data_IF_249200653876
#
_entry.id   IF_249200653876
#
_cell.length_a   1.000
_cell.length_b   1.000
_cell.length_c   1.000
_cell.angle_alpha   90.00
_cell.angle_beta   90.00
_cell.angle_gamma   90.00
#
_symmetry.space_group_name_H-M   'P 1'
#
loop_
_entity.id
_entity.type
_entity.pdbx_description
1 polymer ?
#
# COMPACT_ATOMS: atom_id res chain seq x y z
N UNK A 1 7.46 -18.31 17.80
CA UNK A 1 7.31 -16.67 17.55
C UNK A 1 8.40 -16.39 18.66
N UNK A 2 9.44 -15.58 17.97
CA UNK A 2 10.59 -14.60 18.98
C UNK A 2 9.85 -13.50 19.84
N UNK A 3 10.45 -13.19 20.38
CA UNK A 3 10.01 -11.62 21.25
C UNK A 3 10.20 -10.78 20.57
N UNK A 4 11.27 -10.69 19.29
CA UNK A 4 11.25 -9.86 18.25
C UNK A 4 10.38 -9.60 17.69
N UNK A 5 9.82 -10.39 16.59
CA UNK A 5 8.77 -10.21 16.16
C UNK A 5 7.26 -10.11 16.75
N UNK A 6 7.28 -10.42 17.91
CA UNK A 6 5.76 -9.81 18.66
C UNK A 6 5.91 -8.01 18.94
N UNK A 7 7.44 -8.03 19.06
CA UNK A 7 7.73 -6.65 19.39
C UNK A 7 7.23 -5.91 17.87
N UNK A 8 7.53 -6.31 16.50
CA UNK A 8 7.40 -5.71 15.70
C UNK A 8 5.70 -5.69 15.12
N UNK A 9 5.38 -6.80 15.24
CA UNK A 9 3.92 -7.04 14.77
C UNK A 9 2.43 -5.74 15.88
N UNK A 10 3.19 -5.87 17.18
CA UNK A 10 2.99 -5.07 17.77
C UNK A 10 2.62 -3.72 16.96
N UNK A 11 3.73 -3.18 16.80
CA UNK A 11 4.34 -1.33 16.42
C UNK A 11 3.38 -1.35 15.31
N UNK A 12 3.57 -2.43 14.31
CA UNK A 12 2.74 -2.63 13.27
C UNK A 12 1.06 -2.52 13.05
N UNK A 13 0.82 -3.07 13.79
CA UNK A 13 -0.83 -2.97 14.23
C UNK A 13 -1.18 -1.70 15.40
N UNK A 14 -0.24 -1.02 16.09
CA UNK A 14 -0.46 0.24 16.55
C UNK A 14 -0.66 1.28 15.64
N UNK A 15 0.50 1.25 14.72
CA UNK A 15 0.41 2.20 12.95
C UNK A 15 -0.53 2.27 12.38
N UNK A 16 -1.10 1.18 12.20
CA UNK A 16 -1.99 0.66 11.36
C UNK A 16 -3.46 1.49 12.08
N UNK A 17 -3.71 0.96 13.49
CA UNK A 17 -4.79 1.48 13.88
C UNK A 17 -5.06 3.14 14.19
N UNK A 18 -3.88 3.85 14.35
CA UNK A 18 -3.35 4.97 13.94
C UNK A 18 -4.02 6.09 13.03
N UNK A 19 -3.24 4.76 11.94
CA UNK A 19 -4.03 5.30 10.38
C UNK A 19 -5.32 5.67 10.39
N UNK A 20 -5.97 4.71 10.54
CA UNK A 20 -7.34 3.83 10.88
C UNK A 20 -8.12 5.50 11.61
N UNK A 21 -8.06 5.67 12.99
CA UNK A 21 -8.49 6.38 13.30
C UNK A 21 -8.51 7.86 13.16
N UNK A 22 -7.12 8.19 11.90
CA UNK A 22 -7.01 9.68 11.36
C UNK A 22 -7.94 9.34 10.33
N UNK A 23 -7.91 8.40 9.09
CA UNK A 23 -8.70 8.37 7.91
C UNK A 23 -9.95 8.72 8.71
N UNK A 24 -11.18 7.75 10.16
CA UNK A 24 -12.25 8.09 10.36
C UNK A 24 -12.55 9.28 10.77
N UNK A 25 -11.47 10.28 11.51
CA UNK A 25 -11.31 11.86 11.50
C UNK A 25 -11.51 12.44 10.61
N UNK A 26 -11.03 11.94 9.38
CA UNK A 26 -11.30 12.96 7.69
C UNK A 26 -12.48 12.77 7.44
N UNK A 27 -13.02 11.31 7.30
CA UNK A 27 -14.33 10.99 6.80
C UNK A 27 -15.54 11.76 7.70
N UNK A 28 -15.36 11.69 8.85
CA UNK A 28 -16.64 12.20 9.75
C UNK A 28 -15.92 14.02 8.73
N UNK A 29 -15.47 14.39 9.22
CA UNK A 29 -15.07 15.92 8.75
C UNK A 29 -15.37 16.20 7.80
N UNK A 30 -14.84 15.49 6.24
CA UNK A 30 -15.52 15.68 5.08
C UNK A 30 -17.43 15.41 4.62
N UNK A 31 -17.66 14.82 5.57
CA UNK A 31 -19.52 14.31 5.51
C UNK A 31 -20.00 15.31 6.78
N UNK A 32 -18.96 16.58 7.47
CA UNK A 32 -19.84 17.50 8.01
C UNK A 32 -19.86 18.55 7.46
N UNK A 33 -18.76 18.78 7.04
CA UNK A 33 -18.13 20.22 5.50
C UNK A 33 -19.17 19.70 4.37
N UNK A 34 -19.02 18.80 3.84
CA UNK A 34 -19.83 18.54 2.33
C UNK A 34 -20.66 17.58 2.50
N UNK A 35 -20.91 16.73 3.35
CA UNK A 35 -22.04 16.31 3.18
C UNK A 35 -22.23 15.44 1.98
N UNK A 36 -23.39 15.20 1.20
CA UNK A 36 -23.76 14.92 0.10
C UNK A 36 -23.39 15.82 -0.91
N UNK A 37 -22.87 15.76 -1.76
CA UNK A 37 -22.42 17.30 -2.46
C UNK A 37 -21.63 16.64 -3.69
N UNK A 38 -21.91 17.32 -4.82
CA UNK A 38 -20.85 17.25 -6.12
C UNK A 38 -19.71 17.43 -6.02
N UNK A 39 -19.27 18.56 -4.96
CA UNK A 39 -17.95 18.62 -5.14
C UNK A 39 -16.77 17.38 -4.59
N UNK A 40 -17.59 17.09 -3.76
CA UNK A 40 -17.50 15.52 -2.25
C UNK A 40 -17.00 14.51 -3.34
N UNK A 41 -17.91 14.21 -4.60
CA UNK A 41 -18.10 12.79 -5.77
C UNK A 41 -17.27 13.08 -6.43
N UNK A 42 -16.75 14.38 -6.07
CA UNK A 42 -15.58 14.96 -8.02
C UNK A 42 -14.44 14.59 -6.77
N UNK A 43 -13.96 14.96 -6.03
CA UNK A 43 -12.53 14.67 -4.92
C UNK A 43 -12.58 13.63 -5.23
N UNK A 44 -13.53 12.36 -4.33
CA UNK A 44 -13.84 11.04 -4.85
C UNK A 44 -13.25 10.03 -5.85
N UNK A 45 -13.76 10.76 -6.72
CA UNK A 45 -13.04 10.37 -8.42
C UNK A 45 -11.91 10.56 -8.48
N UNK A 46 -11.53 11.73 -8.07
CA UNK A 46 -9.88 12.48 -8.37
C UNK A 46 -9.24 11.69 -7.77
N UNK A 47 -9.41 11.21 -6.70
CA UNK A 47 -8.38 10.40 -5.50
C UNK A 47 -8.41 8.82 -6.26
N UNK A 48 -9.60 8.40 -6.88
CA UNK A 48 -9.30 7.48 -6.85
C UNK A 48 -8.19 6.69 -7.68
N UNK A 49 -7.99 7.17 -8.77
CA UNK A 49 -6.78 6.59 -9.76
C UNK A 49 -5.46 6.60 -8.89
N UNK A 50 -5.10 7.47 -8.16
CA UNK A 50 -3.85 7.64 -7.81
C UNK A 50 -4.14 6.54 -6.02
N UNK A 51 -5.01 6.30 -5.53
CA UNK A 51 -5.05 5.34 -4.62
C UNK A 51 -5.22 4.30 -5.20
N UNK A 52 -5.80 3.76 -6.46
CA UNK A 52 -5.81 2.28 -6.96
C UNK A 52 -4.18 1.65 -6.87
N UNK A 53 -3.44 3.12 -8.04
CA UNK A 53 -1.83 3.03 -8.05
C UNK A 53 -1.34 2.56 -6.78
N UNK A 54 -1.35 3.49 -5.98
CA UNK A 54 -0.69 3.09 -4.27
C UNK A 54 -1.65 2.01 -3.99
N UNK A 55 -1.82 1.35 -4.10
CA UNK A 55 -2.49 -0.33 -3.42
C UNK A 55 -1.78 -1.20 -4.20
N UNK A 56 -1.84 -0.68 -5.55
CA UNK A 56 -1.07 -2.21 -6.42
C UNK A 56 0.58 -1.93 -6.42
N UNK A 57 1.42 -0.73 -6.12
CA UNK A 57 2.42 -0.26 -6.38
C UNK A 57 2.95 0.05 -4.44
N UNK A 58 2.82 0.49 -3.99
CA UNK A 58 3.03 0.41 -2.30
C UNK A 58 2.53 -0.15 -1.55
N UNK A 59 1.28 -1.10 -1.36
CA UNK A 59 0.67 -1.62 0.10
C UNK A 59 1.07 -2.86 -0.61
N UNK A 60 2.09 -3.50 -1.27
CA UNK A 60 3.01 -4.49 -1.57
C UNK A 60 2.00 -5.59 -2.23
N UNK A 61 1.26 -5.15 -3.01
CA UNK A 61 0.54 -6.47 -4.19
C UNK A 61 1.49 -6.73 -5.15
N UNK A 62 1.71 -5.51 -6.17
CA UNK A 62 3.55 -6.03 -6.86
C UNK A 62 4.53 -6.68 -6.07
N UNK A 63 4.90 -6.33 -4.82
CA UNK A 63 6.03 -6.43 -4.33
C UNK A 63 5.82 -8.12 -3.68
N UNK A 64 4.29 -8.88 -3.45
CA UNK A 64 4.36 -10.33 -3.51
C UNK A 64 4.25 -11.27 -4.38
N UNK A 65 3.93 -10.48 -5.94
CA UNK A 65 4.17 -11.49 -6.92
C UNK A 65 5.73 -10.88 -7.34
N UNK A 66 6.34 -10.23 -7.49
CA UNK A 66 7.81 -9.38 -8.00
C UNK A 66 8.72 -10.63 -7.15
N UNK A 67 8.70 -10.04 -5.54
CA UNK A 67 10.03 -10.47 -4.65
C UNK A 67 10.17 -11.83 -5.29
N UNK A 68 9.57 -12.79 -5.02
CA UNK A 68 10.14 -14.51 -5.14
C UNK A 68 10.30 -14.74 -6.50
N UNK A 69 10.00 -14.45 -7.65
CA UNK A 69 10.32 -14.40 -9.07
C UNK A 69 11.29 -13.59 -9.08
N UNK A 70 11.88 -12.38 -8.83
CA UNK A 70 13.36 -11.68 -8.58
C UNK A 70 14.30 -12.67 -7.50
N UNK A 71 14.12 -12.97 -6.65
CA UNK A 71 15.09 -14.08 -5.93
C UNK A 71 15.04 -15.18 -6.57
N UNK A 72 14.44 -15.88 -7.26
CA UNK A 72 14.56 -17.34 -7.83
C UNK A 72 15.87 -17.12 -9.19
N UNK A 73 15.12 -15.70 -9.97
CA UNK A 73 16.43 -15.42 -10.74
C UNK A 73 17.72 -14.98 -10.15
N UNK A 74 17.77 -14.57 -9.39
CA UNK A 74 18.82 -13.88 -8.49
C UNK A 74 20.17 -15.18 -8.53
N UNK A 75 19.37 -16.56 -7.72
CA UNK A 75 19.86 -17.23 -7.44
C UNK A 75 20.46 -17.99 -8.90
N UNK A 76 19.80 -17.89 -9.62
CA UNK A 76 20.84 -18.49 -11.36
C UNK A 76 21.41 -17.15 -11.42
N UNK A 77 21.44 -16.22 -12.02
CA UNK A 77 22.47 -15.08 -12.05
C UNK A 77 22.06 -13.80 -11.73
N UNK A 78 22.84 -13.18 -11.31
CA UNK A 78 22.95 -11.63 -11.18
C UNK A 78 22.09 -11.14 -12.55
N UNK A 79 22.48 -11.24 -13.94
CA UNK A 79 21.94 -10.76 -14.97
C UNK A 79 20.95 -10.97 -15.39
N UNK A 80 20.37 -12.55 -15.00
CA UNK A 80 18.65 -12.43 -15.46
C UNK A 80 17.90 -12.02 -14.83
N UNK A 81 17.95 -11.65 -13.28
CA UNK A 81 17.44 -11.20 -12.20
C UNK A 81 17.15 -9.52 -12.55
N UNK A 82 18.57 -9.04 -13.26
CA UNK A 82 18.02 -7.52 -13.62
C UNK A 82 17.57 -7.59 -14.89
N UNK A 83 17.73 -8.47 -15.97
CA UNK A 83 16.26 -8.57 -17.02
C UNK A 83 15.30 -8.57 -16.62
N UNK A 84 15.12 -9.28 -15.57
CA UNK A 84 13.86 -9.57 -15.37
C UNK A 84 13.12 -8.86 -14.38
N UNK A 85 13.90 -7.91 -14.03
CA UNK A 85 13.40 -6.11 -13.28
C UNK A 85 13.29 -5.09 -14.42
N UNK A 86 14.05 -5.01 -15.12
CA UNK A 86 14.37 -4.20 -16.25
C UNK A 86 12.82 -4.00 -17.37
N UNK A 87 12.38 -5.83 -17.47
CA UNK A 87 11.13 -6.14 -17.87
C UNK A 87 10.00 -5.66 -17.60
N UNK A 88 9.88 -5.77 -16.28
CA UNK A 88 8.70 -5.90 -15.21
C UNK A 88 8.29 -4.36 -14.76
N UNK A 89 9.26 -3.07 -14.19
CA UNK A 89 9.46 -2.19 -13.97
C UNK A 89 9.82 -1.70 -15.00
#
# INVERSE_FOLDING_TARGET
MTASTVRSTALFAIATLLSRITGLVRDSLFASYFGTSAQYDAYLVAIMIPFFLRKIFADGAMTMAFVPVFNEKLKSSRERAFMFASTVL
#
